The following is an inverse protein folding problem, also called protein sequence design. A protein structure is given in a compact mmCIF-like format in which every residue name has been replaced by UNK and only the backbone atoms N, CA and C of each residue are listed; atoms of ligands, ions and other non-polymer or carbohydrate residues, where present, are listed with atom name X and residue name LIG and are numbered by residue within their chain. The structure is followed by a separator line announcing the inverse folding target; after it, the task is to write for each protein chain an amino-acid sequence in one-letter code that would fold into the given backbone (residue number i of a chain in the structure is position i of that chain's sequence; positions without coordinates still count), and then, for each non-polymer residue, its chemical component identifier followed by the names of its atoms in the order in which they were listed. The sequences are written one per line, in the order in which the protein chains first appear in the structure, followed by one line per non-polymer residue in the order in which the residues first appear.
data_IF_999229653636
#
_entry.id   IF_999229653636
#
_cell.length_a   1.000
_cell.length_b   1.000
_cell.length_c   1.000
_cell.angle_alpha   90.00
_cell.angle_beta   90.00
_cell.angle_gamma   90.00
#
_symmetry.space_group_name_H-M   'P 1'
#
loop_
_entity.id
_entity.type
_entity.pdbx_description
1 polymer ?
#
# COMPACT_ATOMS: atom_id res chain seq x y z
N UNK A 1 12.26 -18.00 10.17
CA UNK A 1 12.12 -17.26 9.63
C UNK A 1 11.93 -16.04 10.53
N UNK A 2 13.74 -15.06 10.52
CA UNK A 2 13.18 -14.17 11.79
C UNK A 2 12.86 -12.86 10.74
N UNK A 3 11.74 -12.78 11.14
CA UNK A 3 10.74 -11.58 9.85
C UNK A 3 9.60 -11.18 11.19
N UNK A 4 9.52 -9.92 11.48
CA UNK A 4 8.50 -9.57 12.36
C UNK A 4 6.82 -9.25 11.29
N UNK A 5 5.87 -9.90 11.56
CA UNK A 5 5.07 -9.37 10.56
C UNK A 5 3.92 -8.23 11.17
N UNK A 6 3.42 -7.81 10.38
CA UNK A 6 2.13 -6.48 10.90
C UNK A 6 1.35 -6.20 9.73
N UNK A 7 -0.27 -6.10 10.38
CA UNK A 7 -0.97 -5.76 9.23
C UNK A 7 -1.92 -4.73 9.31
N UNK A 8 -1.91 -3.83 8.47
CA UNK A 8 -2.80 -2.31 8.95
C UNK A 8 -3.87 -2.66 7.70
N UNK A 9 -5.11 -2.74 8.51
CA UNK A 9 -6.19 -2.36 7.79
C UNK A 9 -6.66 -1.05 7.34
N UNK A 10 -7.76 -0.92 6.26
CA UNK A 10 -7.43 0.89 6.47
C UNK A 10 -9.40 0.50 6.96
N UNK A 11 -9.48 1.41 7.93
CA UNK A 11 -11.18 1.38 8.77
C UNK A 11 -12.41 1.58 7.93
N UNK A 12 -13.24 0.80 7.90
CA UNK A 12 -14.87 0.32 6.78
C UNK A 12 -15.30 1.97 7.05
N UNK A 13 -14.59 2.95 7.91
CA UNK A 13 -15.40 4.43 7.37
C UNK A 13 -14.76 5.20 6.45
N UNK A 14 -13.46 4.83 5.51
CA UNK A 14 -12.94 5.64 5.18
C UNK A 14 -13.55 4.98 3.42
N UNK A 15 -14.10 6.46 2.64
CA UNK A 15 -14.33 6.06 1.79
C UNK A 15 -13.37 5.51 0.24
N UNK A 16 -14.03 4.61 -0.08
CA UNK A 16 -13.11 3.55 -1.16
C UNK A 16 -11.87 4.44 -2.12
N UNK A 17 -12.46 5.79 -2.15
CA UNK A 17 -11.61 6.63 -3.13
C UNK A 17 -10.60 7.41 -2.33
N UNK A 18 -10.35 7.34 -1.21
CA UNK A 18 -9.55 7.62 -0.16
C UNK A 18 -8.61 6.81 0.37
N UNK A 19 -8.72 5.68 0.15
CA UNK A 19 -8.05 4.67 1.10
C UNK A 19 -6.46 4.14 0.73
N UNK A 20 -6.16 4.75 -0.73
CA UNK A 20 -4.99 4.85 -0.98
C UNK A 20 -4.12 6.19 -0.03
N UNK A 21 -4.78 6.54 -0.08
CA UNK A 21 -4.23 8.27 0.56
C UNK A 21 -3.99 7.73 1.34
N UNK A 22 -5.19 7.43 2.50
CA UNK A 22 -4.85 6.83 3.92
C UNK A 22 -4.07 5.75 4.22
N UNK A 23 -3.51 5.20 3.15
CA UNK A 23 -1.99 4.37 3.57
C UNK A 23 -1.44 4.84 3.18
N UNK A 24 -1.05 5.40 2.61
CA UNK A 24 -0.01 6.08 2.19
C UNK A 24 0.58 7.35 3.08
N UNK A 25 -0.37 8.26 3.69
CA UNK A 25 -0.13 8.56 5.37
C UNK A 25 0.54 7.83 5.97
N UNK A 26 -0.09 6.64 6.55
CA UNK A 26 -0.14 5.55 7.75
C UNK A 26 1.62 5.19 7.17
N UNK A 27 2.01 5.08 6.16
CA UNK A 27 3.34 4.91 6.02
C UNK A 27 4.30 6.19 5.49
N UNK A 28 3.89 7.22 5.84
CA UNK A 28 4.58 8.64 5.56
C UNK A 28 5.36 8.40 7.43
N UNK A 29 4.11 8.15 8.24
CA UNK A 29 4.21 8.21 9.82
C UNK A 29 5.04 7.17 10.14
N UNK A 30 4.98 5.94 9.94
CA UNK A 30 5.74 4.96 10.33
C UNK A 30 7.20 4.30 9.57
N UNK A 31 7.45 4.39 8.38
CA UNK A 31 8.71 4.43 7.57
C UNK A 31 9.74 4.74 8.52
N UNK A 32 9.99 5.85 8.82
CA UNK A 32 11.06 6.47 9.79
C UNK A 32 11.12 5.56 10.71
N UNK A 33 9.79 5.37 11.57
CA UNK A 33 10.49 3.66 12.76
C UNK A 33 10.85 2.63 12.60
N UNK A 34 10.27 2.17 11.16
CA UNK A 34 10.41 1.16 10.54
C UNK A 34 12.50 1.11 10.53
N UNK A 35 13.47 1.75 9.93
CA UNK A 35 14.10 2.03 9.86
C UNK A 35 15.11 2.40 10.69
N UNK A 36 14.34 3.26 11.73
CA UNK A 36 15.03 2.79 13.09
C UNK A 36 15.18 1.62 13.83
N UNK A 37 14.00 0.43 13.64
CA UNK A 37 13.90 -0.70 14.30
C UNK A 37 15.08 -1.39 13.23
N UNK A 38 15.45 -0.84 12.32
CA UNK A 38 16.68 -1.48 11.85
C UNK A 38 16.13 -2.36 10.34
N UNK A 39 14.75 -2.02 9.73
CA UNK A 39 14.40 -2.38 8.14
C UNK A 39 15.19 -1.81 7.67
N UNK A 40 15.89 -2.47 6.36
CA UNK A 40 16.98 -2.14 5.57
C UNK A 40 16.17 -1.74 3.91
N UNK A 41 15.07 -2.37 3.90
CA UNK A 41 14.39 -2.55 2.34
C UNK A 41 12.99 -2.86 2.82
N UNK A 42 11.96 -1.37 2.20
CA UNK A 42 10.87 -1.79 2.80
C UNK A 42 10.12 -1.48 1.22
N UNK A 43 9.68 -2.40 0.56
CA UNK A 43 8.60 -2.71 -0.79
C UNK A 43 7.45 -2.80 0.12
N UNK A 44 6.58 -2.04 -0.70
CA UNK A 44 5.08 -2.02 -0.52
C UNK A 44 4.46 -2.73 -1.64
N UNK A 45 3.39 -3.32 -1.02
CA UNK A 45 2.38 -4.04 -2.71
C UNK A 45 1.41 -4.24 -2.29
N UNK A 46 0.48 -3.41 -2.68
CA UNK A 46 -1.08 -2.56 -2.91
C UNK A 46 -1.88 -3.93 -3.85
N UNK A 47 -2.63 -4.42 -3.41
CA UNK A 47 -3.72 -4.89 -4.18
C UNK A 47 -4.98 -4.51 -4.25
N UNK A 48 -5.48 -4.43 -5.73
CA UNK A 48 -6.30 -3.61 -6.13
C UNK A 48 -6.65 -4.70 -7.29
N UNK A 49 -8.29 -5.19 -6.50
CA UNK A 49 -9.23 -6.22 -7.09
C UNK A 49 -10.07 -5.68 -7.39
N UNK A 50 -10.67 -6.09 -9.04
CA UNK A 50 -11.89 -5.84 -9.71
C UNK A 50 -12.47 -6.92 -9.93
N UNK A 51 -13.79 -7.20 -10.01
CA UNK A 51 -14.41 -8.40 -10.47
C UNK A 51 -14.81 -8.16 -11.98
N UNK A 52 -14.49 -7.35 -12.62
CA UNK A 52 -14.19 -6.96 -14.12
C UNK A 52 -13.09 -6.36 -14.46
N UNK A 53 -13.20 -5.14 -15.26
CA UNK A 53 -12.17 -4.64 -16.12
C UNK A 53 -10.87 -3.94 -15.22
N UNK A 54 -9.59 -4.12 -15.16
CA UNK A 54 -8.68 -3.55 -14.28
C UNK A 54 -8.02 -2.37 -15.20
N UNK A 55 -8.48 -1.27 -15.06
CA UNK A 55 -8.35 -0.45 -15.66
C UNK A 55 -8.85 0.66 -14.27
N UNK A 56 -7.30 0.94 -13.73
CA UNK A 56 -7.45 2.07 -12.76
C UNK A 56 -6.33 3.42 -12.87
N UNK A 57 -6.52 4.27 -11.93
CA UNK A 57 -5.72 5.72 -12.37
C UNK A 57 -5.59 6.19 -11.46
N UNK A 58 -3.93 6.91 -10.97
CA UNK A 58 -3.70 8.00 -9.87
C UNK A 58 -4.01 9.18 -10.58
N UNK A 59 -5.01 9.88 -9.30
CA UNK A 59 -4.33 11.41 -9.37
C UNK A 59 -3.29 11.77 -9.61
N UNK A 60 -2.76 12.77 -10.15
CA UNK A 60 -1.68 13.88 -9.78
C UNK A 60 -1.10 13.45 -8.09
N UNK A 61 -2.37 14.01 -7.36
CA UNK A 61 -1.94 13.58 -5.87
C UNK A 61 -1.48 12.73 -5.20
N UNK A 62 -2.09 11.72 -5.48
CA UNK A 62 -1.11 10.32 -5.66
C UNK A 62 -0.47 9.61 -5.47
N UNK A 63 0.04 10.36 -7.13
CA UNK A 63 1.61 9.78 -7.61
C UNK A 63 2.49 10.82 -6.77
N UNK A 64 2.07 11.98 -6.62
CA UNK A 64 3.14 12.67 -5.97
C UNK A 64 3.18 12.52 -4.66
N UNK A 65 2.08 11.97 -3.51
CA UNK A 65 2.60 11.33 -2.06
C UNK A 65 3.20 9.82 -2.20
N UNK A 66 3.06 9.16 -3.25
CA UNK A 66 3.85 7.79 -3.32
C UNK A 66 5.36 7.88 -3.79
N UNK A 67 5.19 9.45 -4.60
CA UNK A 67 6.66 9.40 -4.74
C UNK A 67 7.67 9.92 -3.41
N UNK A 68 7.08 10.85 -2.65
CA UNK A 68 7.51 11.27 -1.52
C UNK A 68 7.70 10.27 -0.42
N UNK A 69 7.39 9.30 -0.59
CA UNK A 69 7.37 7.82 0.29
C UNK A 69 9.35 7.86 -0.02
N UNK A 70 9.85 7.85 -1.07
CA UNK A 70 11.22 7.46 -1.82
C UNK A 70 11.30 5.92 -1.50
N UNK A 71 10.38 4.70 -1.84
CA UNK A 71 10.45 3.83 -1.68
C UNK A 71 9.46 2.80 -2.91
N UNK A 72 10.36 1.40 -3.68
CA UNK A 72 9.25 0.88 -4.27
C UNK A 72 7.84 0.83 -3.93
N UNK A 73 7.15 1.12 -5.36
CA UNK A 73 5.54 0.92 -4.34
C UNK A 73 5.30 0.08 -6.03
N UNK A 74 4.88 -1.38 -5.30
CA UNK A 74 4.38 -2.78 -6.17
C UNK A 74 3.08 -2.22 -5.94
N UNK A 75 2.60 -2.39 -7.33
CA UNK A 75 0.90 -2.55 -7.40
C UNK A 75 0.56 -3.84 -8.38
N UNK A 76 -0.34 -4.77 -7.74
CA UNK A 76 -1.00 -5.70 -7.92
C UNK A 76 -2.64 -5.70 -7.98
N UNK A 77 -2.97 -6.29 -9.54
CA UNK A 77 -4.38 -5.84 -9.87
C UNK A 77 -4.69 -7.61 -9.85
N UNK A 78 -3.73 -8.68 -10.25
CA UNK A 78 -3.96 -10.04 -10.40
C UNK A 78 -4.39 -10.61 -9.07
N UNK A 79 -5.38 -10.63 -9.01
CA UNK A 79 -6.30 -11.81 -7.72
C UNK A 79 -6.19 -12.85 -7.83
N UNK A 80 -5.30 -13.86 -6.64
CA UNK A 80 -5.44 -15.09 -6.46
C UNK A 80 -6.59 -15.16 -5.82
N UNK A 81 -7.91 -15.47 -6.54
CA UNK A 81 -8.89 -16.01 -5.74
C UNK A 81 -8.52 -17.54 -6.00
N UNK A 82 -9.03 -18.01 -4.48
CA UNK A 82 -8.91 -18.85 -4.16
C UNK A 82 -9.44 -20.60 -4.49
N UNK A 83 -9.75 -20.29 -5.72
CA UNK A 83 -9.34 -21.31 -7.02
C UNK A 83 -8.36 -21.91 -7.47
N UNK A 84 -7.88 -22.80 -6.37
CA UNK A 84 -7.61 -23.73 -6.26
C UNK A 84 -7.44 -24.75 -5.51
#
# INVERSE_FOLDING_TARGET
MPYGTAQLEVPAEIPYEDRLMWIIRALEVNLKQLYECGAEETRIYAGYFYKDQCNFGFSREELSAIAKLDIDFAISCYDISDEE
#
